data_IF_599061213699
#
_entry.id   IF_599061213699
#
_cell.length_a   1.000
_cell.length_b   1.000
_cell.length_c   1.000
_cell.angle_alpha   90.00
_cell.angle_beta   90.00
_cell.angle_gamma   90.00
#
_symmetry.space_group_name_H-M   'P 1'
#
loop_
_entity.id
_entity.type
_entity.pdbx_description
1 polymer ?
#
# COMPACT_ATOMS: atom_id res chain seq x y z
N UNK A 1 -15.92 53.01 -17.42
CA UNK A 1 -15.82 51.99 -18.31
C UNK A 1 -15.64 50.84 -17.20
N UNK A 2 -16.58 49.71 -16.81
CA UNK A 2 -16.36 49.01 -15.50
C UNK A 2 -15.67 47.89 -16.35
N UNK A 3 -14.60 47.78 -15.76
CA UNK A 3 -13.93 46.36 -16.04
C UNK A 3 -14.80 45.60 -14.85
N UNK A 4 -15.20 44.80 -15.25
CA UNK A 4 -15.85 43.50 -14.89
C UNK A 4 -15.05 42.73 -15.05
N UNK A 5 -14.30 41.70 -14.13
CA UNK A 5 -13.66 40.78 -14.67
C UNK A 5 -14.19 39.39 -14.82
N UNK A 6 -13.41 38.88 -16.23
CA UNK A 6 -14.23 37.33 -16.64
C UNK A 6 -14.63 36.45 -15.84
N UNK A 7 -16.16 35.85 -15.64
CA UNK A 7 -16.58 34.97 -15.58
C UNK A 7 -15.60 33.78 -15.62
N UNK A 8 -14.97 33.23 -14.50
CA UNK A 8 -14.24 31.78 -15.01
C UNK A 8 -15.50 30.60 -15.23
N UNK A 9 -15.73 30.66 -16.25
CA UNK A 9 -16.73 28.95 -16.26
C UNK A 9 -15.57 28.03 -15.81
N UNK A 10 -16.50 27.87 -14.92
CA UNK A 10 -15.96 26.66 -13.94
C UNK A 10 -16.53 24.84 -14.77
N UNK A 11 -15.63 24.96 -16.23
CA UNK A 11 -15.41 23.50 -16.50
C UNK A 11 -14.92 22.52 -15.61
N UNK A 12 -16.05 21.05 -15.39
CA UNK A 12 -15.46 20.46 -14.20
C UNK A 12 -14.29 19.52 -15.05
N UNK A 13 -13.34 20.48 -14.94
CA UNK A 13 -11.81 19.93 -14.72
C UNK A 13 -11.14 19.39 -13.51
N UNK A 14 -11.01 18.19 -13.08
CA UNK A 14 -11.04 17.22 -11.85
C UNK A 14 -10.10 17.94 -10.87
N UNK A 15 -9.79 18.89 -10.72
CA UNK A 15 -9.14 19.78 -9.64
C UNK A 15 -9.87 20.15 -8.63
N UNK A 16 -10.40 19.32 -7.60
CA UNK A 16 -11.59 19.47 -6.73
C UNK A 16 -10.89 20.43 -5.83
N UNK A 17 -10.02 20.48 -5.39
CA UNK A 17 -8.97 21.44 -4.02
C UNK A 17 -7.82 22.35 -4.53
N UNK A 18 -7.77 23.21 -3.96
CA UNK A 18 -6.64 24.50 -4.01
C UNK A 18 -5.84 24.08 -3.00
N UNK A 19 -4.56 24.86 -2.76
CA UNK A 19 -3.04 24.30 -2.17
C UNK A 19 -3.81 24.34 -0.50
N UNK A 20 -5.04 25.41 -0.02
CA UNK A 20 -5.02 25.08 1.29
C UNK A 20 -6.11 24.17 1.62
N UNK A 21 -6.85 23.94 1.05
CA UNK A 21 -7.54 22.58 0.76
C UNK A 21 -6.36 21.03 0.46
N UNK A 22 -5.38 21.03 0.00
CA UNK A 22 -4.72 19.69 -0.56
C UNK A 22 -3.52 19.96 0.85
N UNK A 23 -2.56 20.99 0.92
CA UNK A 23 -1.62 20.88 2.22
C UNK A 23 -2.13 20.80 3.35
N UNK A 24 -2.67 21.79 3.42
CA UNK A 24 -3.26 22.19 5.13
C UNK A 24 -4.33 21.03 4.96
N UNK A 25 -5.42 20.57 4.45
CA UNK A 25 -6.81 20.29 4.89
C UNK A 25 -7.63 21.44 5.13
N UNK A 26 -7.24 22.71 5.34
CA UNK A 26 -8.37 24.00 6.24
C UNK A 26 -9.20 24.24 4.49
N UNK A 27 -10.23 24.75 5.10
CA UNK A 27 -11.01 25.46 4.15
C UNK A 27 -11.92 26.28 4.77
N UNK A 28 -11.99 27.71 4.85
CA UNK A 28 -12.64 29.13 5.52
C UNK A 28 -13.91 29.62 4.87
N UNK A 29 -14.90 29.62 5.20
CA UNK A 29 -16.42 29.54 5.03
C UNK A 29 -17.05 30.74 5.66
N UNK A 30 -17.65 32.34 5.59
CA UNK A 30 -18.27 33.20 6.20
C UNK A 30 -19.11 32.25 6.98
N UNK A 31 -19.34 32.45 8.30
CA UNK A 31 -20.47 32.25 8.98
C UNK A 31 -21.47 33.25 8.90
N UNK A 32 -22.77 32.55 8.36
CA UNK A 32 -23.98 32.68 8.21
C UNK A 32 -25.16 32.68 8.94
N UNK A 33 -24.80 32.79 10.44
CA UNK A 33 -25.91 32.53 11.53
C UNK A 33 -26.53 31.10 10.85
N UNK A 34 -26.12 30.44 10.17
CA UNK A 34 -26.88 29.31 9.94
C UNK A 34 -26.15 27.64 10.64
N UNK A 35 -27.01 26.62 10.66
CA UNK A 35 -26.41 26.23 11.71
C UNK A 35 -25.49 24.40 10.76
N UNK A 36 -26.27 25.12 9.27
CA UNK A 36 -25.23 23.73 8.85
C UNK A 36 -24.54 24.52 7.74
N UNK A 37 -23.29 23.86 7.02
CA UNK A 37 -22.39 24.60 6.60
C UNK A 37 -21.67 23.02 5.53
N UNK A 38 -21.34 23.65 4.18
CA UNK A 38 -21.21 22.49 3.25
C UNK A 38 -19.46 22.82 2.76
N UNK A 39 -18.81 21.88 2.77
CA UNK A 39 -17.50 21.84 2.16
C UNK A 39 -17.36 20.59 0.76
N UNK A 40 -18.00 21.46 -0.18
CA UNK A 40 -17.61 19.96 -1.27
C UNK A 40 -16.63 20.35 -1.95
N UNK A 41 -15.91 20.93 -1.33
CA UNK A 41 -14.32 20.88 -2.04
C UNK A 41 -13.37 19.90 -2.03
N UNK A 42 -13.51 19.40 -0.87
CA UNK A 42 -12.97 18.41 -0.62
C UNK A 42 -12.59 17.13 -0.48
N UNK A 43 -11.48 16.18 -0.87
CA UNK A 43 -11.47 15.23 -1.80
C UNK A 43 -11.83 13.97 -0.78
N UNK A 44 -11.23 14.53 0.55
CA UNK A 44 -11.39 13.83 1.80
C UNK A 44 -13.01 13.60 1.83
N UNK A 45 -13.86 12.52 2.80
CA UNK A 45 -15.02 11.86 2.98
C UNK A 45 -14.74 12.75 4.52
N UNK A 46 -15.71 13.79 5.10
CA UNK A 46 -15.78 13.91 6.15
C UNK A 46 -16.55 13.12 7.26
N UNK A 47 -16.37 12.82 8.60
CA UNK A 47 -16.77 11.43 9.47
C UNK A 47 -16.75 12.26 11.14
N UNK A 48 -18.18 12.51 11.34
CA UNK A 48 -17.80 13.09 12.89
C UNK A 48 -17.75 11.70 14.19
N UNK A 49 -17.41 12.03 15.08
CA UNK A 49 -17.46 11.52 16.35
C UNK A 49 -19.01 11.10 16.95
N UNK A 50 -19.80 12.15 16.66
CA UNK A 50 -21.35 12.38 17.18
C UNK A 50 -22.33 12.45 16.37
N UNK A 51 -22.82 11.70 16.33
CA UNK A 51 -24.33 11.94 15.75
C UNK A 51 -25.20 13.75 15.74
N UNK A 52 -26.32 13.96 15.19
CA UNK A 52 -27.02 15.51 15.32
C UNK A 52 -27.70 15.45 16.68
N UNK A 53 -27.69 14.27 17.27
CA UNK A 53 -28.57 14.29 18.97
C UNK A 53 -27.19 14.50 20.10
N UNK A 54 -26.02 14.63 19.53
CA UNK A 54 -25.01 14.59 20.39
C UNK A 54 -24.26 12.85 21.22
N UNK A 55 -25.16 12.05 20.42
CA UNK A 55 -25.08 11.09 20.94
C UNK A 55 -23.24 10.48 20.01
N UNK A 56 -22.70 9.73 20.98
CA UNK A 56 -21.31 9.78 20.39
C UNK A 56 -21.50 8.47 19.33
N UNK A 57 -21.02 7.95 18.49
CA UNK A 57 -21.10 7.07 17.37
C UNK A 57 -19.56 6.85 17.44
N UNK A 58 -18.23 7.09 17.51
CA UNK A 58 -16.87 6.89 16.64
C UNK A 58 -15.99 7.63 18.00
N UNK A 59 -15.25 6.99 17.81
CA UNK A 59 -14.16 7.42 19.44
C UNK A 59 -13.40 8.78 18.99
N UNK A 60 -13.35 9.10 17.49
CA UNK A 60 -13.03 10.53 16.84
C UNK A 60 -13.39 10.92 15.82
N UNK A 61 -13.21 12.40 15.77
CA UNK A 61 -13.69 12.45 14.21
C UNK A 61 -12.63 12.89 13.11
N UNK A 62 -12.62 12.96 11.90
CA UNK A 62 -11.33 12.95 11.26
C UNK A 62 -10.89 14.74 10.84
N UNK A 63 -11.74 15.30 11.65
CA UNK A 63 -11.69 17.08 11.39
C UNK A 63 -11.55 17.73 12.74
N UNK A 64 -11.48 18.73 13.00
CA UNK A 64 -11.74 20.11 13.61
C UNK A 64 -12.25 21.45 13.32
N UNK A 65 -13.29 21.65 13.64
CA UNK A 65 -13.57 22.87 13.82
C UNK A 65 -13.57 24.24 14.51
N UNK A 66 -13.34 24.94 14.19
CA UNK A 66 -12.40 26.58 14.65
C UNK A 66 -13.67 27.65 14.21
N UNK A 67 -13.93 28.16 15.40
CA UNK A 67 -14.86 29.73 15.17
C UNK A 67 -13.60 30.83 15.00
N UNK A 68 -13.75 31.73 13.94
CA UNK A 68 -12.70 32.41 13.46
C UNK A 68 -13.31 34.03 13.56
N UNK A 69 -12.53 34.91 13.94
CA UNK A 69 -13.03 36.62 14.13
C UNK A 69 -12.56 37.02 12.46
N UNK A 70 -11.44 36.56 12.19
CA UNK A 70 -10.72 36.50 10.99
C UNK A 70 -10.63 35.74 9.92
N UNK A 71 -10.67 35.87 8.17
CA UNK A 71 -10.64 34.57 7.28
C UNK A 71 -9.30 34.25 6.95
N UNK A 72 -8.60 34.93 7.76
CA UNK A 72 -7.08 34.64 7.69
C UNK A 72 -5.68 34.42 8.96
N UNK A 73 -6.71 33.73 9.55
CA UNK A 73 -5.66 33.45 11.24
C UNK A 73 -6.50 32.12 11.57
N UNK A 74 -5.72 31.28 11.30
CA UNK A 74 -6.21 29.66 12.04
C UNK A 74 -5.25 29.75 13.23
N UNK A 75 -6.05 29.39 14.24
CA UNK A 75 -5.04 28.74 15.73
C UNK A 75 -3.94 28.07 15.60
N UNK A 76 -3.96 26.95 14.60
CA UNK A 76 -1.97 26.24 14.30
C UNK A 76 -1.75 27.73 14.11
N UNK A 77 -1.68 28.97 13.29
CA UNK A 77 -0.88 29.65 12.62
C UNK A 77 -0.32 30.19 13.70
N UNK A 78 -0.84 30.74 14.38
CA UNK A 78 -0.38 31.07 15.87
C UNK A 78 0.15 30.65 17.17
N UNK A 79 0.13 29.14 16.88
CA UNK A 79 0.64 28.27 18.09
C UNK A 79 -0.08 27.82 19.26
N UNK A 80 -1.96 27.76 18.65
CA UNK A 80 -2.60 27.67 19.93
C UNK A 80 -3.44 26.85 19.19
N UNK A 81 -3.49 25.48 19.11
CA UNK A 81 -4.13 24.47 18.33
C UNK A 81 -5.43 24.27 18.98
N UNK A 82 -6.14 24.54 20.28
CA UNK A 82 -7.20 24.98 20.92
C UNK A 82 -7.93 25.89 21.22
N UNK A 83 -7.24 26.79 20.17
CA UNK A 83 -8.23 28.76 21.04
C UNK A 83 -9.49 28.18 19.88
N UNK A 84 -10.21 28.48 20.47
CA UNK A 84 -11.47 28.60 19.55
C UNK A 84 -12.08 27.54 18.69
N UNK A 85 -11.54 26.12 18.89
CA UNK A 85 -11.94 24.93 18.64
C UNK A 85 -13.75 24.54 19.18
N UNK A 86 -14.91 24.43 18.29
CA UNK A 86 -15.56 24.28 18.52
C UNK A 86 -16.06 22.32 18.93
N UNK A 87 -16.20 22.19 20.13
CA UNK A 87 -16.58 20.88 20.94
C UNK A 87 -16.92 19.80 20.02
N UNK A 88 -16.59 18.57 19.91
CA UNK A 88 -16.70 17.56 19.00
C UNK A 88 -18.34 17.28 19.19
N UNK A 89 -18.58 16.98 20.35
CA UNK A 89 -20.17 16.63 20.75
C UNK A 89 -21.17 17.21 20.47
N UNK A 90 -20.82 19.04 19.50
CA UNK A 90 -21.57 20.08 19.23
C UNK A 90 -21.45 19.65 17.41
N UNK A 91 -20.76 18.39 17.06
CA UNK A 91 -20.69 18.56 15.44
C UNK A 91 -21.06 17.36 14.93
N UNK A 92 -22.01 17.46 13.79
CA UNK A 92 -22.45 16.65 13.17
C UNK A 92 -21.76 16.05 11.42
N UNK A 93 -21.81 15.19 10.88
CA UNK A 93 -21.77 15.55 9.42
C UNK A 93 -23.32 14.82 9.15
N UNK A 94 -23.89 15.55 8.19
CA UNK A 94 -25.17 15.22 7.85
C UNK A 94 -25.52 14.58 6.34
N UNK A 95 -24.41 15.07 5.80
CA UNK A 95 -24.29 14.80 4.52
C UNK A 95 -22.91 14.29 4.00
N UNK A 96 -22.77 12.92 3.57
CA UNK A 96 -20.78 12.66 3.09
C UNK A 96 -20.80 13.02 1.73
N UNK A 97 -21.68 13.31 0.58
CA UNK A 97 -21.56 13.21 -0.42
C UNK A 97 -20.89 14.62 -0.41
N UNK A 98 -21.83 15.78 -0.06
CA UNK A 98 -20.91 17.12 -0.37
C UNK A 98 -20.58 17.82 0.89
N UNK A 99 -20.17 17.14 1.96
CA UNK A 99 -19.41 16.90 3.08
C UNK A 99 -19.81 18.27 4.28
N UNK A 100 -21.35 17.73 4.74
CA UNK A 100 -22.23 19.11 5.00
C UNK A 100 -22.08 19.09 6.67
N UNK A 101 -21.58 19.54 7.73
CA UNK A 101 -21.52 19.45 8.50
C UNK A 101 -22.63 20.46 9.47
N UNK A 102 -23.17 20.11 10.25
CA UNK A 102 -24.46 20.49 11.44
C UNK A 102 -23.42 20.69 12.28
N UNK A 103 -23.98 21.71 12.92
CA UNK A 103 -23.64 22.53 14.47
C UNK A 103 -24.92 22.53 15.43
N UNK A 104 -24.61 22.05 16.37
CA UNK A 104 -26.01 22.28 17.64
C UNK A 104 -26.20 23.62 17.97
N UNK A 105 -25.07 24.56 17.88
CA UNK A 105 -25.54 25.96 17.86
C UNK A 105 -25.03 26.74 17.04
N UNK A 106 -26.32 27.99 16.14
CA UNK A 106 -25.47 28.70 15.37
C UNK A 106 -24.27 29.76 15.39
N UNK A 107 -23.48 29.76 14.39
CA UNK A 107 -22.36 30.73 15.11
C UNK A 107 -23.03 32.48 14.23
N UNK A 108 -22.78 33.47 14.71
CA UNK A 108 -23.41 35.15 14.51
C UNK A 108 -22.14 35.39 14.37
N UNK A 109 -21.99 35.51 13.19
CA UNK A 109 -20.75 36.39 12.64
C UNK A 109 -19.22 35.96 12.55
N UNK A 110 -18.39 36.16 12.21
CA UNK A 110 -17.26 35.75 12.03
C UNK A 110 -16.89 34.55 10.48
N UNK A 111 -16.01 34.04 11.21
CA UNK A 111 -15.79 32.80 9.90
C UNK A 111 -15.42 31.35 10.78
N UNK A 112 -16.02 30.35 10.29
CA UNK A 112 -16.16 28.75 10.17
C UNK A 112 -14.69 27.85 9.89
N UNK A 113 -13.58 28.05 10.53
CA UNK A 113 -12.51 26.64 9.75
C UNK A 113 -12.64 25.60 9.92
N UNK A 114 -12.68 25.02 8.95
CA UNK A 114 -12.87 23.47 9.74
C UNK A 114 -11.08 22.64 9.00
N UNK A 115 -10.38 22.03 9.55
CA UNK A 115 -9.32 21.49 9.35
C UNK A 115 -9.50 19.92 9.45
N UNK A 116 -8.69 19.59 8.27
CA UNK A 116 -8.74 17.81 8.64
C UNK A 116 -7.37 16.93 9.49
N UNK A 117 -7.42 16.38 10.20
CA UNK A 117 -6.76 15.64 11.04
C UNK A 117 -5.96 14.80 10.53
N UNK A 118 -4.85 14.24 10.94
CA UNK A 118 -3.85 12.85 10.07
C UNK A 118 -4.76 11.39 11.34
N UNK A 119 -4.63 10.88 9.90
CA UNK A 119 -4.12 10.36 8.92
C UNK A 119 -4.72 10.88 7.65
N UNK A 120 -6.37 11.62 7.96
CA UNK A 120 -7.31 11.47 6.70
C UNK A 120 -6.57 13.08 5.76
N UNK A 121 -5.30 13.83 6.49
CA UNK A 121 -5.01 14.96 5.67
C UNK A 121 -4.02 14.38 5.08
N UNK A 122 -3.29 13.39 4.89
CA UNK A 122 -2.28 12.28 4.48
C UNK A 122 -3.14 11.64 2.80
N UNK A 123 -4.25 11.34 3.06
CA UNK A 123 -4.55 10.69 1.75
C UNK A 123 -5.33 11.98 0.54
N UNK A 124 -4.97 13.21 1.10
CA UNK A 124 -5.70 14.15 0.40
C UNK A 124 -3.70 14.17 -0.55
N UNK A 125 -2.87 13.92 0.13
CA UNK A 125 -1.42 14.04 -0.82
C UNK A 125 -1.37 13.15 -2.19
N UNK A 126 -1.06 13.34 -3.25
CA UNK A 126 -0.97 12.38 -4.42
C UNK A 126 -2.30 12.30 -5.26
N UNK A 127 -3.02 12.60 -4.36
CA UNK A 127 -4.68 13.01 -5.07
C UNK A 127 -4.51 13.72 -6.60
N UNK A 128 -3.05 14.15 -7.12
CA UNK A 128 -3.73 14.69 -8.25
C UNK A 128 -2.87 13.63 -9.57
N UNK A 129 -1.74 13.10 -8.99
CA UNK A 129 -1.14 12.20 -9.77
C UNK A 129 -1.56 10.68 -9.64
N UNK A 130 -2.96 10.98 -8.77
CA UNK A 130 -3.62 9.32 -9.11
C UNK A 130 -4.79 9.75 -9.29
N UNK A 131 -5.60 8.77 -10.06
CA UNK A 131 -7.05 8.73 -10.46
C UNK A 131 -7.54 7.99 -9.78
N UNK A 132 -8.58 7.59 -9.22
CA UNK A 132 -9.85 6.27 -8.54
C UNK A 132 -10.36 6.00 -10.32
N UNK A 133 -10.52 4.55 -10.13
CA UNK A 133 -10.95 3.98 -11.19
C UNK A 133 -12.50 4.06 -11.29
N UNK A 134 -13.58 4.91 -10.63
CA UNK A 134 -14.38 5.76 -10.40
C UNK A 134 -14.55 6.78 -11.55
N UNK A 135 -13.34 7.36 -10.93
CA UNK A 135 -13.04 8.76 -11.93
C UNK A 135 -12.51 8.83 -13.41
N UNK A 136 -11.81 7.42 -13.57
CA UNK A 136 -11.70 7.01 -15.26
C UNK A 136 -13.08 6.39 -15.97
N UNK A 137 -13.84 5.96 -15.28
CA UNK A 137 -15.05 5.24 -15.66
C UNK A 137 -16.00 6.85 -15.80
N UNK A 138 -16.44 7.57 -15.33
CA UNK A 138 -17.05 8.62 -15.23
C UNK A 138 -16.08 9.63 -16.51
N UNK A 139 -14.82 10.16 -16.19
CA UNK A 139 -14.22 10.96 -17.74
C UNK A 139 -14.39 10.06 -18.58
N UNK A 140 -14.05 8.56 -18.78
CA UNK A 140 -14.12 8.15 -20.04
C UNK A 140 -15.81 7.87 -20.62
N UNK A 141 -16.74 7.97 -19.95
CA UNK A 141 -18.24 8.12 -20.17
C UNK A 141 -18.38 9.37 -20.72
N UNK A 142 -17.81 10.53 -20.15
CA UNK A 142 -18.26 11.55 -20.48
C UNK A 142 -17.43 11.96 -22.06
N UNK A 143 -16.23 11.14 -21.97
CA UNK A 143 -15.14 11.85 -23.19
C UNK A 143 -15.46 10.70 -24.41
N UNK A 144 -16.24 9.39 -24.27
CA UNK A 144 -16.37 8.72 -25.40
C UNK A 144 -17.66 8.34 -25.49
N UNK A 145 -18.45 8.22 -24.66
CA UNK A 145 -19.95 7.96 -25.24
C UNK A 145 -20.83 9.28 -24.52
N UNK A 146 -21.90 9.23 -25.23
CA UNK A 146 -22.78 9.78 -25.67
C UNK A 146 -23.40 10.31 -27.22
N UNK A 147 -24.51 11.46 -27.26
CA UNK A 147 -24.78 11.60 -28.74
C UNK A 147 -23.90 12.40 -29.02
N UNK A 148 -23.41 11.70 -31.09
CA UNK A 148 -22.50 12.58 -31.41
C UNK A 148 -20.64 11.85 -31.08
N UNK A 149 -20.35 11.06 -30.22
CA UNK A 149 -19.46 10.74 -29.51
C UNK A 149 -19.19 9.00 -30.35
N UNK A 150 -18.32 8.48 -30.20
CA UNK A 150 -17.37 7.02 -30.84
C UNK A 150 -18.63 6.15 -30.54
N UNK A 151 -18.99 5.96 -29.12
CA UNK A 151 -20.01 5.38 -28.58
C UNK A 151 -21.43 5.66 -28.32
N UNK A 152 -22.21 5.83 -28.82
CA UNK A 152 -23.68 6.06 -28.71
C UNK A 152 -24.42 5.52 -27.42
N UNK A 153 -24.14 4.63 -26.96
CA UNK A 153 -24.71 3.86 -25.41
C UNK A 153 -23.74 2.94 -24.85
N UNK A 154 -23.73 2.60 -24.20
CA UNK A 154 -22.50 1.72 -23.41
C UNK A 154 -23.08 1.76 -22.02
N UNK A 155 -23.25 0.22 -21.32
CA UNK A 155 -23.53 0.23 -20.16
C UNK A 155 -22.45 0.14 -19.09
N UNK A 156 -22.45 0.85 -17.71
CA UNK A 156 -21.53 1.26 -17.17
C UNK A 156 -20.49 -0.22 -16.70
N UNK A 157 -21.67 -0.78 -16.46
CA UNK A 157 -20.77 -2.11 -15.98
C UNK A 157 -19.62 -2.95 -16.82
N UNK A 158 -20.54 -2.88 -18.21
CA UNK A 158 -19.76 -3.25 -19.46
C UNK A 158 -18.16 -2.74 -19.13
N UNK A 159 -18.12 -1.34 -19.11
CA UNK A 159 -17.08 -0.19 -19.03
C UNK A 159 -15.84 -0.58 -17.72
N UNK A 160 -16.87 -0.55 -16.40
CA UNK A 160 -16.14 -1.12 -15.43
C UNK A 160 -14.97 -2.35 -15.50
N UNK A 161 -15.78 -3.54 -15.99
CA UNK A 161 -15.53 -4.94 -16.15
C UNK A 161 -14.21 -4.22 -17.14
N UNK A 162 -14.15 -4.25 -18.62
CA UNK A 162 -13.42 -3.70 -19.20
C UNK A 162 -11.98 -2.78 -18.27
N UNK A 163 -12.01 -2.02 -17.34
CA UNK A 163 -11.17 -1.07 -16.85
C UNK A 163 -10.59 -1.80 -15.62
N UNK A 164 -11.35 -2.93 -14.93
CA UNK A 164 -10.70 -3.59 -13.88
C UNK A 164 -9.61 -4.31 -14.54
N UNK A 165 -10.43 -5.25 -16.02
CA UNK A 165 -9.33 -6.23 -16.69
C UNK A 165 -8.02 -5.35 -17.31
N UNK A 166 -8.20 -3.98 -17.62
CA UNK A 166 -7.01 -3.13 -18.39
C UNK A 166 -6.03 -2.99 -16.97
N UNK A 167 -6.75 -2.54 -16.11
CA UNK A 167 -5.34 -2.50 -15.18
C UNK A 167 -4.82 -3.69 -14.34
N UNK A 168 -5.62 -4.91 -14.53
CA UNK A 168 -4.75 -6.09 -14.07
C UNK A 168 -3.92 -5.98 -15.06
N UNK A 169 -4.26 -6.20 -16.61
CA UNK A 169 -2.90 -6.46 -17.45
C UNK A 169 -2.21 -5.61 -17.81
N UNK A 170 -2.05 -4.26 -16.96
CA UNK A 170 -0.81 -3.56 -16.64
C UNK A 170 0.00 -3.50 -15.19
N UNK A 171 -0.93 -3.38 -14.47
CA UNK A 171 0.17 -4.20 -13.37
C UNK A 171 0.84 -5.80 -13.00
N UNK A 172 0.05 -6.76 -14.21
CA UNK A 172 0.80 -7.99 -14.61
C UNK A 172 2.54 -7.30 -14.85
N UNK A 173 2.37 -6.46 -15.96
CA UNK A 173 3.78 -6.33 -17.05
C UNK A 173 4.27 -5.22 -16.39
N UNK A 174 3.71 -4.20 -16.11
CA UNK A 174 4.94 -3.11 -15.42
C UNK A 174 5.47 -2.78 -14.40
N UNK A 175 5.02 -3.14 -13.82
CA UNK A 175 6.03 -4.29 -12.19
C UNK A 175 5.08 -4.90 -11.56
N UNK A 176 5.61 -5.91 -10.84
CA UNK A 176 4.68 -7.01 -9.77
C UNK A 176 4.25 -5.58 -8.82
N UNK A 177 3.28 -5.93 -8.55
CA UNK A 177 2.62 -5.09 -7.46
C UNK A 177 2.85 -4.81 -6.21
N UNK A 178 4.11 -4.76 -6.08
CA UNK A 178 5.02 -4.82 -4.59
C UNK A 178 4.84 -4.18 -3.57
N UNK A 179 4.19 -4.08 -2.87
CA UNK A 179 3.70 -3.84 -1.23
C UNK A 179 5.03 -4.36 -0.54
N UNK A 180 4.96 -3.41 0.20
CA UNK A 180 5.48 -3.40 1.67
C UNK A 180 4.98 -3.90 2.74
N UNK A 181 5.40 -4.51 3.71
CA UNK A 181 4.94 -4.06 5.51
C UNK A 181 6.54 -3.94 6.36
N UNK A 182 5.97 -3.49 7.46
CA UNK A 182 6.98 -3.30 8.77
C UNK A 182 6.07 -3.72 9.62
N UNK A 183 6.96 -5.14 10.20
CA UNK A 183 6.09 -5.88 11.54
C UNK A 183 6.89 -6.43 12.06
N UNK A 184 6.66 -6.72 13.49
CA UNK A 184 7.60 -7.02 14.54
C UNK A 184 7.39 -8.56 14.32
N UNK A 185 8.17 -9.27 14.78
CA UNK A 185 8.93 -10.27 15.24
C UNK A 185 8.21 -10.93 16.18
N UNK A 186 7.11 -11.40 16.74
CA UNK A 186 6.59 -11.84 17.68
C UNK A 186 7.67 -13.09 18.18
N UNK A 187 7.25 -13.35 19.63
CA UNK A 187 7.70 -14.43 20.37
C UNK A 187 7.63 -15.79 19.71
N UNK A 188 7.29 -15.97 19.43
CA UNK A 188 6.38 -17.12 18.29
C UNK A 188 7.21 -17.56 17.29
N UNK A 189 8.20 -16.35 16.70
CA UNK A 189 8.70 -16.50 15.29
C UNK A 189 8.10 -16.14 14.26
N UNK A 190 7.01 -16.54 14.26
CA UNK A 190 5.74 -16.31 12.69
C UNK A 190 4.65 -15.47 12.83
N UNK A 191 4.79 -15.04 11.65
CA UNK A 191 4.00 -13.80 11.35
C UNK A 191 3.06 -14.00 10.41
N UNK A 192 1.87 -14.11 10.41
CA UNK A 192 0.50 -14.10 9.54
C UNK A 192 0.95 -13.57 8.05
N UNK A 193 0.83 -14.17 6.58
CA UNK A 193 0.99 -13.47 5.39
C UNK A 193 0.24 -12.49 5.30
N UNK A 194 0.07 -11.30 4.78
CA UNK A 194 -0.89 -10.77 4.06
C UNK A 194 -1.87 -11.35 3.89
N UNK A 195 -3.30 -10.84 3.19
CA UNK A 195 -4.10 -11.53 2.69
C UNK A 195 -3.67 -11.73 1.34
N UNK A 196 -3.89 -10.61 0.82
CA UNK A 196 -2.87 -10.26 -0.63
C UNK A 196 -1.88 -11.07 -0.99
N UNK A 197 -0.74 -11.94 -0.29
CA UNK A 197 0.23 -12.61 -0.49
C UNK A 197 0.47 -13.02 -1.67
N UNK A 198 1.07 -13.08 -2.99
CA UNK A 198 1.37 -14.30 -3.78
C UNK A 198 2.83 -14.41 -3.99
N UNK A 199 4.05 -13.68 -3.38
CA UNK A 199 5.12 -14.41 -3.57
C UNK A 199 5.45 -13.36 -2.89
N UNK A 200 6.97 -13.56 -2.27
CA UNK A 200 7.99 -12.22 -1.54
C UNK A 200 9.03 -12.07 -3.12
N UNK A 201 9.52 -10.46 -2.93
CA UNK A 201 10.59 -10.27 -3.38
C UNK A 201 11.74 -9.83 -2.79
N UNK A 202 11.57 -9.29 -1.29
CA UNK A 202 13.03 -9.49 -0.66
C UNK A 202 12.09 -9.21 0.98
N UNK A 203 13.02 -10.22 1.51
CA UNK A 203 12.60 -9.93 3.36
C UNK A 203 14.27 -9.21 4.17
N UNK A 204 13.92 -8.32 4.70
CA UNK A 204 15.34 -7.44 5.16
C UNK A 204 14.77 -6.96 6.93
N UNK A 205 15.81 -7.18 7.45
CA UNK A 205 15.75 -6.70 9.19
C UNK A 205 16.36 -5.58 9.31
N UNK A 206 15.60 -5.09 10.01
CA UNK A 206 15.91 -3.41 10.13
C UNK A 206 16.62 -3.14 11.20
N UNK A 207 18.01 -2.13 11.34
CA UNK A 207 18.84 -2.36 12.02
C UNK A 207 17.85 -0.78 13.37
N UNK A 208 18.88 -0.31 14.02
CA UNK A 208 18.71 0.81 14.89
C UNK A 208 19.09 1.99 14.12
N UNK A 209 19.68 2.02 12.92
CA UNK A 209 20.33 3.41 11.86
C UNK A 209 19.09 3.48 10.65
N UNK A 210 18.32 2.57 10.77
CA UNK A 210 17.27 2.36 9.75
C UNK A 210 17.67 1.47 8.51
N UNK A 211 18.48 0.78 8.26
CA UNK A 211 19.21 0.18 7.50
C UNK A 211 18.86 -1.34 7.29
N UNK A 212 18.74 -1.44 5.83
CA UNK A 212 17.72 -2.96 5.51
C UNK A 212 18.68 -3.77 5.51
N UNK A 213 19.00 -5.00 6.28
CA UNK A 213 19.89 -6.32 6.05
C UNK A 213 18.99 -7.27 5.19
N UNK A 214 19.32 -7.51 4.18
CA UNK A 214 18.31 -8.63 3.22
C UNK A 214 18.75 -10.40 4.44
N UNK A 215 17.42 -10.70 4.94
CA UNK A 215 17.61 -12.06 4.68
C UNK A 215 17.43 -12.91 4.10
N UNK A 216 18.34 -14.38 4.29
CA UNK A 216 18.26 -14.97 3.08
C UNK A 216 16.96 -16.52 3.41
N UNK A 217 16.37 -17.08 2.10
CA UNK A 217 15.70 -17.91 2.32
C UNK A 217 16.43 -18.93 2.73
N UNK A 218 15.31 -20.02 3.80
CA UNK A 218 16.09 -20.85 4.31
C UNK A 218 16.87 -22.12 3.53
N UNK A 219 16.62 -22.02 1.99
CA UNK A 219 17.10 -22.89 1.05
C UNK A 219 17.33 -24.24 0.90
N UNK A 220 16.54 -25.00 2.07
CA UNK A 220 16.42 -26.93 2.07
C UNK A 220 17.69 -26.73 3.44
N UNK A 221 18.00 -25.44 4.25
CA UNK A 221 18.71 -26.20 5.47
C UNK A 221 17.50 -27.04 6.40
N UNK A 222 16.45 -26.74 6.39
CA UNK A 222 15.48 -26.78 7.18
C UNK A 222 13.79 -26.88 6.12
N UNK A 223 12.76 -26.98 6.44
CA UNK A 223 11.61 -26.75 6.01
C UNK A 223 9.88 -27.16 6.71
N UNK A 224 8.96 -26.64 6.07
CA UNK A 224 8.19 -26.94 6.67
C UNK A 224 6.75 -28.13 5.56
N UNK A 225 7.20 -29.24 6.26
CA UNK A 225 5.92 -30.42 5.90
C UNK A 225 4.81 -29.91 5.53
N UNK A 226 4.18 -29.95 4.57
CA UNK A 226 2.60 -29.99 4.03
C UNK A 226 1.63 -30.74 5.25
N UNK A 227 2.23 -31.76 5.50
CA UNK A 227 1.36 -32.52 6.38
C UNK A 227 2.42 -33.52 7.55
N UNK A 228 1.92 -33.64 8.58
CA UNK A 228 2.72 -34.22 9.72
C UNK A 228 1.99 -35.11 10.44
N UNK A 229 1.74 -35.87 10.08
CA UNK A 229 0.56 -37.15 11.09
C UNK A 229 1.38 -38.01 11.72
N UNK A 230 0.64 -38.14 12.94
CA UNK A 230 0.83 -38.78 14.03
C UNK A 230 0.96 -40.04 13.85
N UNK A 231 2.49 -41.11 14.34
CA UNK A 231 2.36 -42.34 13.65
C UNK A 231 2.31 -43.09 15.49
N UNK A 232 1.67 -44.65 15.02
CA UNK A 232 1.84 -45.27 16.49
C UNK A 232 3.24 -45.31 16.15
N UNK A 233 3.80 -46.75 17.22
CA UNK A 233 5.72 -46.99 17.81
C UNK A 233 5.79 -47.78 16.62
N UNK A 234 4.88 -48.59 15.44
CA UNK A 234 5.25 -49.29 14.11
C UNK A 234 5.45 -48.58 13.18
N UNK A 235 5.61 -47.07 13.56
CA UNK A 235 5.58 -45.91 12.30
C UNK A 235 3.95 -45.68 11.49
N UNK A 236 3.21 -46.48 11.65
CA UNK A 236 2.22 -46.17 10.77
C UNK A 236 1.00 -44.83 11.15
N UNK A 237 1.16 -43.86 10.18
CA UNK A 237 0.21 -42.98 10.67
C UNK A 237 -1.25 -43.87 11.12
N UNK A 238 -1.87 -43.01 12.31
CA UNK A 238 -2.87 -43.41 13.10
C UNK A 238 -3.85 -41.86 12.45
N UNK A 239 -5.43 -42.60 12.75
CA UNK A 239 -6.51 -41.72 11.89
C UNK A 239 -7.20 -41.56 13.39
N UNK A 240 -8.17 -40.40 13.18
CA UNK A 240 -9.60 -39.95 13.86
C UNK A 240 -10.93 -40.65 13.25
N UNK A 241 -11.48 -40.61 14.49
CA UNK A 241 -12.81 -41.28 13.96
C UNK A 241 -13.90 -41.59 12.51
N UNK A 242 -13.38 -40.36 11.90
CA UNK A 242 -13.80 -39.80 10.31
C UNK A 242 -12.94 -40.59 9.48
N UNK A 243 -11.96 -40.86 10.40
CA UNK A 243 -10.86 -41.91 8.92
C UNK A 243 -9.79 -40.96 8.60
N UNK A 244 -9.47 -39.67 9.21
CA UNK A 244 -8.69 -38.24 8.60
C UNK A 244 -7.45 -38.92 9.54
N UNK A 245 -6.20 -38.62 8.92
CA UNK A 245 -5.07 -38.66 9.60
C UNK A 245 -4.62 -38.08 10.51
N UNK A 246 -4.53 -37.98 12.09
CA UNK A 246 -4.80 -37.19 13.37
C UNK A 246 -2.95 -36.03 12.66
N UNK A 247 -3.18 -35.31 12.74
CA UNK A 247 -2.13 -34.25 12.26
C UNK A 247 -1.55 -34.03 13.72
N UNK A 248 0.01 -34.05 13.95
CA UNK A 248 0.86 -33.38 14.57
C UNK A 248 1.39 -32.42 14.28
N UNK A 249 2.49 -31.47 15.91
CA UNK A 249 3.65 -30.76 15.35
C UNK A 249 4.64 -31.31 14.56
N UNK A 250 5.48 -30.45 13.41
CA UNK A 250 6.44 -31.20 12.74
C UNK A 250 7.59 -31.37 14.01
N UNK A 251 8.31 -31.94 14.00
CA UNK A 251 9.72 -32.00 14.82
C UNK A 251 10.79 -31.17 13.80
N UNK A 252 10.68 -31.21 12.34
CA UNK A 252 11.50 -29.63 11.98
C UNK A 252 11.46 -28.66 12.36
N UNK A 253 10.00 -28.63 12.83
CA UNK A 253 9.86 -26.66 12.96
C UNK A 253 10.46 -26.59 14.34
N UNK A 254 10.15 -27.43 15.60
CA UNK A 254 10.10 -27.32 16.68
C UNK A 254 11.66 -27.09 17.41
N UNK A 255 12.48 -27.91 16.44
CA UNK A 255 13.88 -28.44 16.39
C UNK A 255 14.78 -26.88 15.97
N UNK A 256 14.22 -26.72 15.23
CA UNK A 256 14.55 -25.16 14.11
C UNK A 256 14.59 -24.12 15.38
N UNK A 257 13.06 -23.63 15.82
CA UNK A 257 13.10 -22.72 16.97
C UNK A 257 13.80 -22.17 17.94
N UNK A 258 14.20 -23.98 18.21
CA UNK A 258 14.90 -23.75 19.03
C UNK A 258 16.63 -24.23 19.04
N UNK A 259 17.03 -24.21 17.17
CA UNK A 259 18.34 -24.05 16.64
C UNK A 259 19.28 -22.55 17.29
N UNK A 260 20.04 -22.79 17.44
CA UNK A 260 21.22 -21.66 17.85
C UNK A 260 21.41 -21.54 16.11
N UNK A 261 21.79 -19.99 15.86
CA UNK A 261 22.14 -19.71 14.42
C UNK A 261 23.84 -20.01 14.52
N UNK A 262 24.52 -19.76 15.75
CA UNK A 262 26.40 -20.12 15.41
C UNK A 262 26.05 -21.17 15.03
N UNK A 263 25.35 -22.01 15.51
CA UNK A 263 25.76 -23.32 14.88
C UNK A 263 25.87 -23.97 13.56
N UNK A 264 24.85 -23.14 12.91
CA UNK A 264 24.51 -23.28 11.47
C UNK A 264 25.72 -22.05 10.81
N UNK A 265 25.91 -21.37 11.26
CA UNK A 265 27.06 -20.22 9.92
C UNK A 265 28.26 -20.28 10.57
N UNK A 266 28.51 -20.97 11.58
CA UNK A 266 30.17 -21.41 12.11
C UNK A 266 30.66 -20.17 12.82
N UNK A 267 29.47 -19.16 13.49
CA UNK A 267 30.26 -18.46 14.21
C UNK A 267 30.66 -18.76 14.89
N UNK A 268 31.37 -17.47 15.91
CA UNK A 268 32.21 -17.86 17.23
C UNK A 268 31.14 -17.95 18.34
N UNK A 269 30.82 -19.18 19.07
CA UNK A 269 30.55 -18.98 20.46
C UNK A 269 31.67 -19.19 21.42
N UNK A 270 31.94 -18.11 22.34
CA UNK A 270 32.81 -17.80 23.40
C UNK A 270 32.18 -19.29 24.61
N UNK A 271 31.29 -19.38 24.16
CA UNK A 271 30.44 -20.38 25.65
C UNK A 271 30.36 -22.05 24.81
N UNK A 272 30.63 -22.12 23.63
CA UNK A 272 30.57 -23.75 23.15
C UNK A 272 31.74 -24.24 23.64
N UNK A 273 32.26 -25.30 24.19
CA UNK A 273 33.33 -25.85 24.21
C UNK A 273 33.74 -27.31 23.44
N UNK A 274 33.28 -26.94 21.91
CA UNK A 274 33.65 -27.55 20.79
C UNK A 274 34.95 -27.03 20.11
N UNK A 275 35.97 -26.93 21.02
CA UNK A 275 37.24 -27.28 20.09
C UNK A 275 39.01 -26.55 20.67
N UNK A 276 38.35 -25.42 21.43
CA UNK A 276 39.65 -25.08 22.26
C UNK A 276 39.61 -24.04 23.30
N UNK A 277 40.17 -25.15 24.44
CA UNK A 277 40.56 -24.48 25.85
C UNK A 277 41.96 -23.99 25.89
N UNK A 278 42.29 -23.13 24.80
CA UNK A 278 43.73 -23.02 24.63
C UNK A 278 44.22 -21.77 23.91
N UNK A 279 44.43 -20.27 24.23
CA UNK A 279 44.66 -19.04 23.58
C UNK A 279 45.58 -19.10 22.43
N UNK A 280 46.38 -20.31 22.16
CA UNK A 280 46.80 -20.40 21.40
C UNK A 280 46.81 -20.59 19.74
N UNK A 281 47.31 -19.40 19.52
CA UNK A 281 47.07 -19.01 17.88
C UNK A 281 47.11 -19.76 16.81
N UNK A 282 48.13 -21.15 16.76
CA UNK A 282 48.34 -22.47 16.07
C UNK A 282 47.07 -23.20 15.83
N UNK A 283 46.60 -23.30 16.96
CA UNK A 283 45.20 -24.33 17.15
C UNK A 283 44.00 -23.97 16.33
N UNK A 284 43.73 -22.06 16.93
CA UNK A 284 42.36 -21.51 15.79
C UNK A 284 43.22 -21.84 14.06
N UNK A 285 44.13 -22.67 13.96
CA UNK A 285 44.26 -22.95 12.34
C UNK A 285 44.20 -23.97 11.85
N UNK A 286 43.86 -25.48 13.16
CA UNK A 286 43.78 -26.75 12.91
C UNK A 286 41.92 -26.67 12.36
N UNK A 287 42.22 -26.47 11.01
CA UNK A 287 41.38 -28.00 10.05
C UNK A 287 39.54 -27.76 10.11
N UNK A 288 39.05 -26.40 10.64
CA UNK A 288 37.60 -26.55 10.23
C UNK A 288 37.12 -24.87 9.93
N UNK A 289 38.11 -24.00 10.22
CA UNK A 289 37.83 -22.93 9.24
C UNK A 289 37.90 -22.39 8.38
N UNK A 290 38.95 -23.12 7.54
CA UNK A 290 38.62 -23.14 5.84
C UNK A 290 37.80 -23.96 5.88
N UNK A 291 36.84 -23.37 4.95
CA UNK A 291 35.08 -24.14 4.38
C UNK A 291 34.12 -23.41 4.64
N UNK A 292 33.64 -22.32 5.00
CA UNK A 292 32.44 -21.59 5.64
C UNK A 292 31.98 -21.63 3.74
N UNK A 293 30.86 -22.12 4.02
CA UNK A 293 29.72 -22.45 2.88
C UNK A 293 29.21 -20.70 2.86
N UNK A 294 29.50 -20.52 1.76
CA UNK A 294 28.94 -19.17 1.43
C UNK A 294 27.81 -18.74 1.25
N UNK A 295 26.96 -19.77 1.26
CA UNK A 295 25.58 -20.20 1.02
C UNK A 295 24.68 -20.32 2.58
N UNK A 296 25.39 -20.65 3.54
CA UNK A 296 24.92 -20.72 4.87
C UNK A 296 25.50 -19.88 5.57
N UNK A 297 26.31 -19.12 5.12
CA UNK A 297 27.60 -18.09 6.03
C UNK A 297 26.54 -16.69 5.99
N UNK A 298 25.49 -16.66 6.48
CA UNK A 298 24.78 -15.11 6.92
C UNK A 298 24.09 -14.70 8.38
N UNK A 299 24.84 -13.63 8.66
CA UNK A 299 24.54 -13.33 9.88
C UNK A 299 23.34 -12.55 9.81
N UNK A 300 22.65 -11.82 8.68
CA UNK A 300 21.27 -11.47 8.55
C UNK A 300 19.88 -11.94 9.08
N UNK A 301 20.29 -14.16 8.77
CA UNK A 301 19.61 -14.64 9.29
C UNK A 301 18.75 -15.47 8.15
N UNK A 302 17.49 -16.23 8.56
CA UNK A 302 16.57 -16.85 7.58
C UNK A 302 15.81 -16.64 7.76
N UNK A 303 14.50 -16.62 7.02
CA UNK A 303 13.06 -16.12 6.94
C UNK A 303 13.11 -17.81 5.94
N UNK A 304 11.20 -18.33 5.82
CA UNK A 304 11.09 -19.13 5.30
C UNK A 304 9.54 -19.84 5.45
N UNK A 305 8.28 -19.82 4.32
CA UNK A 305 7.56 -19.43 4.28
C UNK A 305 6.67 -20.77 4.46
N UNK A 306 5.73 -20.71 5.63
CA UNK A 306 4.89 -21.80 6.02
C UNK A 306 3.59 -22.10 4.77
N UNK A 307 3.72 -22.28 3.92
CA UNK A 307 2.26 -22.57 2.87
C UNK A 307 1.37 -23.04 3.91
N UNK A 308 1.63 -24.44 4.72
CA UNK A 308 0.26 -24.87 5.26
C UNK A 308 -0.05 -23.86 6.62
N UNK A 309 -0.07 -23.36 7.34
CA UNK A 309 -0.11 -22.34 8.15
C UNK A 309 -0.43 -20.93 7.20
N UNK A 310 -0.27 -20.52 6.59
CA UNK A 310 0.29 -19.43 5.78
C UNK A 310 1.13 -17.99 6.34
N UNK A 311 1.84 -18.96 7.05
CA UNK A 311 2.69 -17.61 7.47
C UNK A 311 3.97 -17.81 7.50
N UNK A 312 4.92 -16.68 7.39
CA UNK A 312 6.36 -16.46 7.20
C UNK A 312 7.30 -16.41 8.73
N UNK A 313 7.97 -17.67 8.60
CA UNK A 313 8.68 -18.10 9.91
C UNK A 313 9.96 -17.44 9.86
N UNK A 314 10.78 -17.43 11.17
CA UNK A 314 12.12 -16.70 11.16
C UNK A 314 13.44 -17.40 11.85
N UNK A 315 14.49 -17.19 11.66
CA UNK A 315 15.23 -18.12 12.76
C UNK A 315 15.57 -17.13 14.03
N UNK A 316 15.84 -17.87 15.10
CA UNK A 316 15.77 -18.05 16.47
C UNK A 316 15.94 -16.50 17.48
N UNK A 317 17.16 -16.01 16.52
CA UNK A 317 17.73 -15.08 16.81
C UNK A 317 17.31 -13.72 15.94
N UNK A 318 15.89 -13.60 16.12
CA UNK A 318 15.07 -12.16 15.51
C UNK A 318 14.55 -11.91 16.47
N UNK A 319 13.74 -12.05 17.44
CA UNK A 319 12.88 -12.06 17.92
C UNK A 319 12.79 -11.36 18.75
N UNK A 320 11.46 -10.39 18.28
CA UNK A 320 11.49 -8.79 19.03
C UNK A 320 12.08 -7.76 17.79
N UNK A 321 12.80 -8.43 16.82
CA UNK A 321 13.53 -7.44 15.72
C UNK A 321 12.06 -7.03 14.61
N UNK A 322 12.64 -5.66 14.06
CA UNK A 322 11.58 -5.34 13.58
C UNK A 322 11.86 -6.20 12.04
N UNK A 323 10.65 -6.14 11.12
CA UNK A 323 11.33 -6.65 9.30
C UNK A 323 10.28 -6.34 8.59
N UNK A 324 11.29 -5.92 7.18
CA UNK A 324 10.78 -5.26 6.19
C UNK A 324 10.36 -6.12 5.10
N UNK A 325 9.15 -6.55 4.93
CA UNK A 325 9.15 -7.78 4.07
C UNK A 325 8.34 -7.20 2.53
N UNK A 326 8.80 -7.04 1.39
CA UNK A 326 8.43 -6.91 0.24
C UNK A 326 7.69 -7.88 -0.56
N UNK A 327 6.82 -7.82 -1.02
CA UNK A 327 5.97 -8.95 -1.76
C UNK A 327 4.92 -8.42 -2.59
N UNK A 328 4.62 -9.33 -3.91
CA UNK A 328 3.79 -9.70 -4.68
C UNK A 328 2.51 -9.58 -4.31
N UNK A 329 1.84 -8.44 -4.69
CA UNK A 329 -0.02 -8.31 -4.58
C UNK A 329 -0.52 -9.02 -5.14
N UNK A 330 -1.15 -9.75 -5.14
CA UNK A 330 -2.70 -10.15 -6.42
C UNK A 330 -3.45 -8.94 -6.99
N UNK A 331 -3.07 -7.76 -6.31
CA UNK A 331 -3.58 -6.18 -6.84
C UNK A 331 -5.50 -6.40 -6.74
N UNK A 332 -6.20 -7.27 -5.98
CA UNK A 332 -6.94 -7.61 -6.11
C UNK A 332 -7.78 -7.25 -4.75
N UNK A 333 -7.41 -6.64 -3.77
CA UNK A 333 -7.43 -6.03 -2.60
C UNK A 333 -8.95 -5.57 -2.51
N UNK A 334 -9.27 -5.64 -1.59
CA UNK A 334 -10.96 -5.84 -1.61
C UNK A 334 -11.86 -4.43 -1.35
N UNK A 335 -10.78 -3.29 -2.02
CA UNK A 335 -11.40 -2.20 -2.36
C UNK A 335 -11.61 -1.77 -3.63
N UNK A 336 -12.47 -1.37 -4.00
CA UNK A 336 -13.41 -0.57 -5.36
C UNK A 336 -11.82 0.32 -5.64
N UNK A 337 -11.11 0.93 -4.68
CA UNK A 337 -10.64 2.31 -4.83
C UNK A 337 -9.06 1.45 -5.40
N UNK A 338 -8.89 1.03 -6.27
CA UNK A 338 -7.89 0.99 -7.39
C UNK A 338 -7.57 2.38 -7.80
N UNK A 339 -6.39 2.36 -7.30
CA UNK A 339 -5.53 3.94 -7.98
C UNK A 339 -4.72 3.92 -8.81
N UNK A 340 -4.49 4.32 -10.17
CA UNK A 340 -4.03 4.65 -10.78
C UNK A 340 -3.21 5.70 -11.47
N UNK A 341 -2.00 5.78 -11.32
CA UNK A 341 -1.54 6.83 -12.15
C UNK A 341 -1.39 7.57 -13.22
N UNK A 342 -1.79 9.08 -13.38
CA UNK A 342 -2.11 9.50 -14.33
C UNK A 342 -1.49 9.53 -15.58
N UNK A 343 -0.36 9.14 -15.45
CA UNK A 343 0.31 8.48 -16.47
C UNK A 343 -0.28 7.70 -17.36
N UNK A 344 -0.88 6.27 -17.07
CA UNK A 344 -1.62 5.58 -17.79
C UNK A 344 -2.88 5.55 -18.36
N UNK A 345 -3.86 6.93 -17.50
CA UNK A 345 -4.73 7.43 -18.27
C UNK A 345 -5.20 7.10 -19.71
N UNK A 346 -4.31 8.09 -20.42
CA UNK A 346 -4.89 7.50 -21.90
C UNK A 346 -4.66 6.12 -22.24
N UNK A 347 -3.78 5.32 -22.00
CA UNK A 347 -3.70 4.17 -22.39
C UNK A 347 -4.41 3.39 -21.39
N UNK A 348 -5.57 3.53 -20.35
CA UNK A 348 -6.01 2.81 -20.40
C UNK A 348 -8.18 2.84 -20.70
N UNK A 349 -7.67 4.16 -21.11
CA UNK A 349 -8.61 5.03 -22.08
C UNK A 349 -8.79 3.63 -23.97
N UNK A 350 -7.87 4.41 -24.37
CA UNK A 350 -7.63 3.38 -25.14
C UNK A 350 -7.95 1.84 -25.31
N UNK A 351 -7.42 1.45 -24.18
CA UNK A 351 -7.33 -0.10 -23.91
C UNK A 351 -9.35 -0.68 -23.98
N UNK A 352 -9.76 0.19 -23.01
CA UNK A 352 -11.76 0.26 -22.49
C UNK A 352 -11.88 0.40 -24.20
N UNK A 353 -11.70 1.05 -25.15
CA UNK A 353 -12.68 1.55 -25.81
C UNK A 353 -12.41 0.29 -26.95
N UNK A 354 -10.91 0.11 -27.24
CA UNK A 354 -10.92 -1.00 -28.17
C UNK A 354 -11.19 -2.60 -27.47
N UNK A 355 -11.41 -2.75 -25.83
CA UNK A 355 -12.40 -3.98 -25.21
C UNK A 355 -13.73 -3.92 -25.16
N UNK A 356 -14.39 -2.65 -25.34
CA UNK A 356 -15.84 -2.36 -25.89
C UNK A 356 -16.24 -2.73 -27.45
N UNK A 357 -15.41 -1.64 -28.33
CA UNK A 357 -15.75 -1.94 -29.64
C UNK A 357 -15.45 -3.29 -30.32
N UNK A 358 -14.62 -4.44 -29.39
CA UNK A 358 -14.07 -5.62 -30.44
C UNK A 358 -15.32 -6.61 -30.56
N UNK A 359 -16.08 -6.72 -29.23
CA UNK A 359 -17.45 -7.48 -29.57
C UNK A 359 -18.56 -6.85 -30.32
N UNK A 360 -18.49 -5.53 -30.86
CA UNK A 360 -19.98 -4.67 -31.29
C UNK A 360 -19.45 -4.86 -33.18
N UNK A 361 -21.17 -5.16 -32.89
CA UNK A 361 -21.23 -5.67 -34.48
C UNK A 361 -21.09 -4.31 -35.37
N UNK A 362 -21.61 -3.23 -34.86
CA UNK A 362 -21.77 -2.42 -34.99
C UNK A 362 -20.28 -1.26 -35.53
N UNK A 363 -19.36 -1.72 -35.22
CA UNK A 363 -17.94 -1.01 -35.79
C UNK A 363 -17.42 -2.02 -36.50
N UNK A 364 -17.05 -1.36 -37.54
CA UNK A 364 -16.02 -2.20 -38.79
C UNK A 364 -14.86 -2.81 -38.24
N UNK A 365 -14.49 -3.69 -39.21
CA UNK A 365 -12.93 -4.55 -38.96
C UNK A 365 -11.91 -3.39 -38.47
N UNK A 366 -12.00 -2.25 -39.75
CA UNK A 366 -10.84 -1.77 -40.06
C UNK A 366 -10.19 -0.97 -38.65
N UNK A 367 -11.81 -0.38 -38.27
CA UNK A 367 -11.80 0.70 -37.36
C UNK A 367 -11.15 -0.39 -35.62
N UNK A 368 -11.91 -1.33 -35.62
CA UNK A 368 -11.45 -2.60 -34.73
C UNK A 368 -9.77 -2.90 -34.58
N UNK A 369 -9.50 -2.58 -35.88
CA UNK A 369 -7.63 -3.12 -35.79
C UNK A 369 -6.76 -1.21 -35.33
N UNK A 370 -7.63 -0.70 -36.06
CA UNK A 370 -7.14 1.03 -35.30
C UNK A 370 -7.25 0.95 -33.93
N UNK A 371 -7.97 0.94 -33.46
CA UNK A 371 -8.17 0.88 -31.76
C UNK A 371 -7.43 -0.01 -31.13
N UNK A 372 -7.18 -0.91 -31.78
CA UNK A 372 -6.27 -2.08 -31.18
C UNK A 372 -5.00 -1.92 -31.34
N UNK A 373 -4.33 -1.17 -32.54
CA UNK A 373 -3.11 -0.55 -32.95
C UNK A 373 -2.32 0.55 -31.67
N UNK A 374 -3.88 1.08 -31.75
CA UNK A 374 -3.93 2.81 -30.82
C UNK A 374 -3.79 2.12 -29.14
N UNK A 375 -3.98 1.45 -28.75
CA UNK A 375 -4.37 0.86 -27.44
C UNK A 375 -3.04 0.04 -27.22
N UNK A 376 -2.53 -0.41 -27.90
CA UNK A 376 -1.01 -1.27 -27.89
C UNK A 376 -0.16 -0.34 -27.60
N UNK A 377 0.09 0.76 -28.54
CA UNK A 377 1.22 1.99 -28.44
C UNK A 377 0.79 2.35 -27.32
N UNK A 378 -0.71 3.21 -27.28
CA UNK A 378 -0.50 3.58 -25.80
C UNK A 378 0.17 3.11 -24.56
N UNK A 379 -0.46 2.43 -24.32
CA UNK A 379 -0.03 0.93 -23.16
C UNK A 379 1.59 1.00 -22.87
N UNK A 380 2.39 0.65 -24.39
CA UNK A 380 3.63 0.30 -24.25
C UNK A 380 4.40 1.89 -23.60
N UNK A 381 3.93 3.02 -24.76
CA UNK A 381 4.30 4.28 -23.97
C UNK A 381 4.37 4.16 -22.54
N UNK A 382 2.84 3.85 -21.23
CA UNK A 382 2.32 4.41 -20.31
C UNK A 382 3.65 3.59 -19.73
N UNK A 383 3.70 2.17 -20.19
CA UNK A 383 4.98 1.18 -19.35
C UNK A 383 5.91 1.94 -19.08
N UNK A 384 7.06 2.15 -20.11
CA UNK A 384 8.01 3.20 -20.00
C UNK A 384 7.57 4.19 -19.14
N UNK A 385 6.79 4.95 -19.11
CA UNK A 385 6.50 5.93 -18.49
C UNK A 385 6.66 6.18 -16.65
N UNK A 386 5.92 4.82 -16.66
CA UNK A 386 5.80 4.11 -15.07
C UNK A 386 6.72 3.28 -14.95
N UNK A 387 7.72 2.89 -15.59
CA UNK A 387 8.76 2.52 -14.80
C UNK A 387 10.06 3.10 -14.91
N UNK A 388 9.68 4.68 -15.03
CA UNK A 388 10.43 5.66 -14.42
C UNK A 388 12.09 5.58 -14.36
N UNK A 389 12.43 4.96 -15.25
CA UNK A 389 13.94 4.17 -15.08
C UNK A 389 14.65 5.69 -15.10
N UNK A 390 15.39 6.10 -14.41
CA UNK A 390 16.57 7.15 -13.61
C UNK A 390 17.66 6.62 -14.10
N UNK A 391 17.88 7.13 -15.70
CA UNK A 391 19.30 7.04 -15.67
C UNK A 391 20.30 6.80 -14.92
N UNK A 392 20.49 8.29 -13.98
CA UNK A 392 21.56 8.53 -13.29
C UNK A 392 21.67 7.54 -11.85
N UNK A 393 20.77 7.10 -11.53
CA UNK A 393 20.47 5.54 -10.42
C UNK A 393 21.18 4.93 -10.89
N UNK A 394 21.34 4.29 -12.51
CA UNK A 394 21.25 3.25 -13.17
C UNK A 394 23.38 3.91 -13.43
N UNK A 395 23.53 5.12 -13.36
CA UNK A 395 25.41 5.32 -13.85
C UNK A 395 25.48 4.71 -12.17
N UNK A 396 25.09 5.27 -11.13
CA UNK A 396 25.18 5.21 -10.00
C UNK A 396 25.88 3.69 -9.45
N UNK A 397 24.98 2.51 -10.17
CA UNK A 397 25.01 1.42 -9.45
C UNK A 397 25.78 1.34 -10.35
N UNK A 398 26.71 1.62 -11.17
CA UNK A 398 27.70 0.73 -12.42
C UNK A 398 28.98 1.64 -11.91
N UNK A 399 28.86 2.73 -11.60
CA UNK A 399 29.89 3.65 -11.17
C UNK A 399 30.80 3.24 -10.13
N UNK A 400 30.65 1.80 -9.79
CA UNK A 400 31.49 0.79 -8.57
C UNK A 400 31.82 -0.02 -9.10
N UNK A 401 31.85 -0.73 -10.44
CA UNK A 401 31.76 -2.33 -10.92
C UNK A 401 33.23 -2.06 -11.66
N UNK A 402 33.52 -1.18 -12.41
CA UNK A 402 34.77 -1.08 -13.50
C UNK A 402 36.03 -0.48 -12.89
N UNK A 403 36.34 -0.60 -11.63
CA UNK A 403 37.15 -0.35 -10.53
C UNK A 403 37.91 -1.53 -11.12
N UNK A 404 39.27 -1.37 -11.67
CA UNK A 404 39.74 -2.45 -11.67
C UNK A 404 41.16 -2.64 -10.38
N UNK A 405 40.21 -3.66 -10.14
CA UNK A 405 41.63 -3.84 -8.53
C UNK A 405 42.92 -4.29 -9.60
N UNK A 406 43.82 -3.48 -9.24
CA UNK A 406 45.03 -3.89 -9.74
C UNK A 406 45.97 -4.42 -8.89
N UNK A 407 45.99 -5.74 -8.85
CA UNK A 407 47.02 -7.31 -8.07
C UNK A 407 48.42 -6.17 -8.13
#
# INVERSE_FOLDING_TARGET
MTNIPPLKTTAPIPLKENNAQYYKGQQIVASNGTTEYSFPNFNTTLVSAYDTAGTQILNASNFKLYDLATATTTPIDIGQPGANQIAPANIAVTNTTNNTVHLSGAIAGGFLCILIQEPALGDNYGSYSLLSLNDIINNFIVAFTGEDQILNNVKRNNILFHARRAIQEFSYDTLPAIESIELTIPDSLNLPLPQNYVNYVRVARIDKAGVLHTMLPLNGLSGYPTQAPLQDNSGVPTQDAFGQNQEGTPLIEERWKKATTNRITGNYDPYEPTGVYDYTWWKQVYGQRYGLDPGLSNENGWFDINQRLGTIAFSSNFKGMQVFINYISDGLGNNLNAYVPKLAEEALYATILYNVCKNRRDVDGGTKQFYKRDAYVKTRNAKIRLQNLKLDEIVQVFRGQSKWIKH
#
